data_IF_394641391680
#
_entry.id   IF_394641391680
#
_cell.length_a   1.000
_cell.length_b   1.000
_cell.length_c   1.000
_cell.angle_alpha   90.00
_cell.angle_beta   90.00
_cell.angle_gamma   90.00
#
_symmetry.space_group_name_H-M   'P 1'
#
loop_
_entity.id
_entity.type
_entity.pdbx_description
1 polymer ?
#
# COMPACT_ATOMS: atom_id res chain seq x y z
N UNK A 1 1.11 -1.96 23.48
CA UNK A 1 0.46 -1.57 21.88
C UNK A 1 0.63 -1.82 20.60
N UNK A 2 -0.57 -1.89 19.91
CA UNK A 2 -0.74 -3.39 18.67
C UNK A 2 -1.43 -2.44 17.49
N UNK A 3 -1.59 -1.44 17.77
CA UNK A 3 -2.38 -0.42 16.42
C UNK A 3 -0.91 0.31 15.87
N UNK A 4 -0.91 0.62 14.68
CA UNK A 4 0.03 1.82 14.02
C UNK A 4 0.16 3.30 14.33
N UNK A 5 -1.07 3.42 14.64
CA UNK A 5 -1.27 5.37 15.03
C UNK A 5 -0.84 5.26 16.90
N UNK A 6 -1.21 4.42 17.75
CA UNK A 6 -0.62 4.49 19.11
C UNK A 6 0.74 4.51 18.91
N UNK A 7 1.37 3.17 17.89
CA UNK A 7 3.00 3.14 17.97
C UNK A 7 3.37 4.91 17.52
N UNK A 8 2.89 4.93 16.74
CA UNK A 8 3.66 6.48 15.95
C UNK A 8 3.58 7.45 16.77
N UNK A 9 2.24 7.50 17.64
CA UNK A 9 2.09 8.70 18.77
C UNK A 9 3.22 8.42 19.79
N UNK A 10 3.60 7.38 20.42
CA UNK A 10 4.56 6.98 21.24
C UNK A 10 6.14 7.13 20.78
N UNK A 11 6.38 7.24 19.45
CA UNK A 11 7.42 7.27 19.07
C UNK A 11 7.70 9.11 18.79
N UNK A 12 6.54 9.61 18.08
CA UNK A 12 7.03 10.98 18.14
C UNK A 12 6.72 12.02 19.62
N UNK A 13 6.65 11.15 20.50
CA UNK A 13 6.30 11.55 21.71
C UNK A 13 8.00 10.83 22.70
N UNK A 14 8.66 9.75 22.26
CA UNK A 14 9.43 9.39 22.90
C UNK A 14 10.98 9.77 22.47
N UNK A 15 11.12 10.21 21.06
CA UNK A 15 12.19 10.66 20.51
C UNK A 15 11.88 11.99 19.40
N UNK A 16 11.62 12.83 20.17
CA UNK A 16 10.88 14.34 19.64
C UNK A 16 12.69 14.43 19.10
N UNK A 17 14.18 14.30 19.21
CA UNK A 17 14.42 14.57 18.37
C UNK A 17 15.37 13.88 16.81
N UNK A 18 14.85 13.06 16.73
CA UNK A 18 14.14 12.22 15.47
C UNK A 18 13.36 13.01 14.25
N UNK A 19 13.53 12.50 12.75
CA UNK A 19 12.79 12.99 11.67
C UNK A 19 10.93 12.54 12.27
N UNK A 20 10.18 14.16 12.20
CA UNK A 20 8.85 13.84 12.77
C UNK A 20 8.18 13.24 11.32
N UNK A 21 7.25 12.00 11.34
CA UNK A 21 6.43 11.94 10.31
C UNK A 21 5.30 12.95 10.24
N UNK A 22 5.27 13.94 10.79
CA UNK A 22 3.98 15.02 11.02
C UNK A 22 4.60 16.01 10.90
N UNK A 23 5.16 16.75 9.75
CA UNK A 23 5.51 18.08 9.69
C UNK A 23 4.34 18.85 9.61
N UNK A 24 4.75 20.04 10.13
CA UNK A 24 3.61 20.95 10.37
C UNK A 24 2.34 20.83 10.93
N UNK A 25 2.73 19.93 12.30
CA UNK A 25 1.62 19.46 13.01
C UNK A 25 0.52 18.83 12.40
N UNK A 26 0.86 18.30 11.32
CA UNK A 26 -0.08 17.82 10.30
C UNK A 26 -0.79 16.65 11.09
N UNK A 27 -1.04 15.81 12.54
CA UNK A 27 -0.96 14.68 12.48
C UNK A 27 -2.51 14.55 12.76
N UNK A 28 -3.30 15.27 12.88
CA UNK A 28 -4.76 15.01 12.90
C UNK A 28 -5.30 15.02 11.71
N UNK A 29 -4.79 15.95 10.43
CA UNK A 29 -4.91 15.55 9.15
C UNK A 29 -4.77 14.63 8.60
N UNK A 30 -3.46 14.03 9.39
CA UNK A 30 -2.59 12.47 7.87
C UNK A 30 -3.73 11.75 8.75
N UNK A 31 -4.39 11.58 9.74
CA UNK A 31 -5.29 10.09 10.41
C UNK A 31 -6.56 10.43 9.37
N UNK A 32 -7.30 11.56 9.02
CA UNK A 32 -8.49 11.75 8.01
C UNK A 32 -7.65 11.29 6.91
N UNK A 33 -6.42 10.89 5.98
CA UNK A 33 -5.94 10.28 5.20
C UNK A 33 -5.87 8.99 5.07
N UNK A 34 -5.56 8.30 6.37
CA UNK A 34 -5.32 6.68 6.57
C UNK A 34 -6.93 6.51 6.18
N UNK A 35 -7.57 6.83 6.86
CA UNK A 35 -8.95 6.04 6.78
C UNK A 35 -9.44 5.68 5.02
N UNK A 36 -9.22 7.31 4.59
CA UNK A 36 -9.27 7.18 2.92
C UNK A 36 -8.32 6.45 2.13
N UNK A 37 -7.42 6.12 2.54
CA UNK A 37 -6.31 5.35 1.73
C UNK A 37 -6.72 4.05 1.78
N UNK A 38 -6.66 3.45 3.10
CA UNK A 38 -7.00 1.90 2.96
C UNK A 38 -8.28 1.47 2.34
N UNK A 39 -9.02 2.19 2.48
CA UNK A 39 -10.74 2.10 2.20
C UNK A 39 -10.65 1.39 0.10
N UNK A 40 -9.22 2.75 -0.74
CA UNK A 40 -9.38 2.64 -1.97
C UNK A 40 -8.80 1.47 -2.48
N UNK A 41 -7.90 1.10 -2.00
CA UNK A 41 -7.49 0.06 -2.61
C UNK A 41 -7.96 -1.49 -2.71
N UNK A 42 -8.98 -1.77 -2.09
CA UNK A 42 -9.56 -2.92 -1.64
C UNK A 42 -9.90 -3.59 -3.54
N UNK A 43 -10.09 -2.60 -4.59
CA UNK A 43 -10.04 -3.53 -6.26
C UNK A 43 -8.77 -4.72 -6.28
N UNK A 44 -7.80 -4.37 -5.84
CA UNK A 44 -6.51 -4.82 -6.26
C UNK A 44 -6.53 -6.51 -5.10
N UNK A 45 -6.76 -6.40 -4.46
CA UNK A 45 -6.90 -7.45 -3.58
C UNK A 45 -6.84 -9.10 -3.62
N UNK A 46 -7.69 -9.21 -4.40
CA UNK A 46 -8.03 -10.33 -5.48
C UNK A 46 -6.96 -11.29 -5.83
N UNK A 47 -5.54 -10.34 -6.41
CA UNK A 47 -4.90 -10.37 -7.33
C UNK A 47 -3.65 -10.72 -6.60
N UNK A 48 -3.85 -10.26 -5.01
CA UNK A 48 -2.31 -10.01 -4.47
C UNK A 48 -2.81 -11.25 -3.26
N UNK A 49 -3.71 -11.17 -2.36
CA UNK A 49 -4.11 -11.96 -1.66
C UNK A 49 -3.66 -13.71 -1.86
N UNK A 50 -3.73 -14.59 -2.79
CA UNK A 50 -3.25 -15.94 -3.51
C UNK A 50 -2.05 -15.65 -3.14
N UNK A 51 -1.04 -14.99 -3.86
CA UNK A 51 0.56 -14.98 -3.84
C UNK A 51 1.26 -14.74 -2.71
N UNK A 52 -0.07 -13.77 -1.36
CA UNK A 52 0.54 -13.77 0.01
C UNK A 52 0.91 -15.08 0.61
N UNK A 53 -0.31 -16.03 0.22
CA UNK A 53 0.47 -17.24 1.32
C UNK A 53 1.35 -18.17 0.64
N UNK A 54 1.91 -17.53 -0.43
CA UNK A 54 3.03 -18.39 -0.36
C UNK A 54 4.33 -17.81 -0.53
N UNK A 55 4.20 -16.92 0.25
CA UNK A 55 5.25 -16.04 0.78
C UNK A 55 5.34 -16.32 2.21
N UNK A 56 4.72 -17.05 2.73
CA UNK A 56 4.45 -16.71 4.41
C UNK A 56 5.04 -18.28 4.78
N UNK A 57 5.54 -18.27 5.97
CA UNK A 57 5.84 -19.65 6.65
C UNK A 57 4.75 -20.61 6.93
N UNK A 58 5.14 -21.96 6.65
CA UNK A 58 4.09 -22.99 7.35
C UNK A 58 3.37 -22.87 8.11
N UNK A 59 3.89 -22.16 8.88
CA UNK A 59 2.73 -21.93 10.80
C UNK A 59 1.82 -20.78 10.12
N UNK A 60 2.23 -20.49 9.76
CA UNK A 60 1.07 -18.84 9.17
C UNK A 60 0.51 -19.07 8.34
N UNK A 61 0.71 -19.90 6.95
CA UNK A 61 -0.51 -20.11 6.02
C UNK A 61 -1.53 -21.18 6.27
N UNK A 62 -1.90 -21.51 6.89
CA UNK A 62 -3.11 -22.01 7.70
C UNK A 62 -4.18 -21.24 8.32
N UNK A 63 -3.71 -20.48 8.90
CA UNK A 63 -4.34 -18.93 9.25
C UNK A 63 -5.00 -18.70 8.41
N UNK A 64 -4.24 -18.28 7.64
CA UNK A 64 -4.04 -17.12 6.39
C UNK A 64 -4.82 -17.56 5.57
N UNK A 65 -5.04 -18.91 4.96
CA UNK A 65 -5.88 -19.47 4.19
C UNK A 65 -7.09 -19.60 4.67
N UNK A 66 -7.23 -20.02 6.25
CA UNK A 66 -8.70 -20.29 6.45
C UNK A 66 -9.35 -18.69 6.59
N UNK A 67 -8.79 -17.78 6.71
CA UNK A 67 -9.09 -16.57 7.36
C UNK A 67 -9.21 -15.74 5.63
N UNK A 68 -8.84 -16.69 4.58
CA UNK A 68 -8.84 -15.46 3.23
C UNK A 68 -9.90 -16.12 2.88
N UNK A 69 -10.04 -17.68 2.70
CA UNK A 69 -11.27 -18.05 1.64
C UNK A 69 -12.93 -17.84 2.31
N UNK A 70 -12.72 -17.37 4.00
CA UNK A 70 -14.06 -17.17 4.80
C UNK A 70 -14.14 -15.81 4.06
N UNK A 71 -12.77 -15.09 4.06
CA UNK A 71 -13.61 -13.11 3.91
C UNK A 71 -13.89 -13.27 2.30
N UNK A 72 -13.55 -14.39 1.41
CA UNK A 72 -13.81 -14.17 -0.06
C UNK A 72 -14.98 -15.17 -0.37
N UNK A 73 -15.07 -16.56 0.44
CA UNK A 73 -16.09 -17.44 0.30
C UNK A 73 -16.01 -18.12 -1.13
N UNK A 74 -14.73 -18.09 -1.58
CA UNK A 74 -14.16 -18.77 -2.24
C UNK A 74 -12.86 -19.43 -1.62
N UNK A 75 -12.42 -20.96 -2.45
CA UNK A 75 -11.08 -21.45 -2.19
C UNK A 75 -9.98 -20.38 -2.62
N UNK A 76 -9.04 -20.88 -1.68
CA UNK A 76 -7.66 -19.70 -2.10
C UNK A 76 -7.19 -19.78 -3.53
N UNK A 77 -7.28 -20.41 -4.16
CA UNK A 77 -7.14 -20.72 -5.73
C UNK A 77 -8.23 -20.28 -6.85
N UNK A 78 -8.98 -20.06 -6.21
CA UNK A 78 -10.68 -18.76 -6.63
C UNK A 78 -10.69 -17.96 -6.55
N UNK A 79 -9.73 -17.31 -5.30
CA UNK A 79 -10.14 -16.10 -5.22
C UNK A 79 -9.22 -14.85 -6.64
N UNK A 80 -8.40 -15.39 -6.80
CA UNK A 80 -8.07 -14.18 -8.34
C UNK A 80 -8.96 -14.32 -9.39
N UNK A 81 -9.41 -13.24 -9.99
CA UNK A 81 -10.21 -13.10 -11.13
C UNK A 81 -10.16 -13.39 -12.83
N UNK A 82 -10.91 -13.88 -13.10
CA UNK A 82 -10.29 -14.43 -14.25
C UNK A 82 -11.23 -13.88 -15.26
N UNK A 83 -10.92 -14.32 -16.86
CA UNK A 83 -11.89 -13.77 -17.78
C UNK A 83 -12.32 -12.35 -18.16
N UNK A 84 -13.58 -11.85 -18.26
CA UNK A 84 -13.71 -10.65 -17.62
C UNK A 84 -14.60 -10.00 -16.23
N UNK A 85 -13.93 -10.90 -15.31
CA UNK A 85 -14.06 -10.44 -14.37
C UNK A 85 -12.49 -9.98 -14.01
N UNK A 86 -11.73 -10.40 -14.46
CA UNK A 86 -11.01 -10.37 -14.52
C UNK A 86 -9.95 -8.86 -14.99
N UNK A 87 -10.47 -8.39 -15.91
CA UNK A 87 -10.56 -7.27 -16.99
C UNK A 87 -11.12 -6.03 -15.66
N UNK A 88 -12.48 -6.14 -15.26
CA UNK A 88 -12.99 -5.29 -14.82
C UNK A 88 -12.68 -4.89 -13.77
N UNK A 89 -12.02 -6.15 -12.81
CA UNK A 89 -11.25 -5.84 -11.41
C UNK A 89 -10.12 -5.06 -11.39
N UNK A 90 -9.01 -5.56 -12.76
CA UNK A 90 -7.54 -4.97 -12.86
C UNK A 90 -8.06 -3.31 -13.54
N UNK A 91 -9.02 -2.90 -14.31
CA UNK A 91 -9.82 -1.38 -14.32
C UNK A 91 -9.83 -0.63 -13.49
N UNK A 92 -10.77 -1.16 -12.42
CA UNK A 92 -11.03 -0.47 -11.09
C UNK A 92 -9.97 -0.08 -10.01
N UNK A 93 -9.26 -1.48 -10.36
CA UNK A 93 -7.60 -1.16 -9.43
C UNK A 93 -7.34 -0.12 -10.10
N UNK A 94 -6.57 -0.12 -11.43
CA UNK A 94 -6.09 1.27 -12.16
C UNK A 94 -7.14 2.62 -12.02
N UNK A 95 -7.81 2.41 -11.93
CA UNK A 95 -9.11 4.12 -11.92
C UNK A 95 -8.92 4.04 -9.78
N UNK A 96 -8.83 3.19 -8.92
CA UNK A 96 -8.05 3.47 -7.49
C UNK A 96 -6.90 4.15 -6.91
N UNK A 97 -5.98 3.80 -7.94
CA UNK A 97 -4.84 4.03 -7.79
C UNK A 97 -4.86 5.44 -8.79
N UNK A 98 -5.12 5.97 -9.83
CA UNK A 98 -5.39 7.06 -10.29
C UNK A 98 -5.81 8.09 -9.87
N UNK A 99 -6.73 7.61 -8.32
CA UNK A 99 -7.81 8.74 -7.42
C UNK A 99 -6.82 8.97 -6.32
N UNK A 100 -5.72 8.40 -6.04
CA UNK A 100 -4.75 8.36 -4.82
C UNK A 100 -3.59 9.43 -5.71
N UNK A 101 -3.12 8.82 -6.93
CA UNK A 101 -2.34 9.59 -7.77
C UNK A 101 -2.44 11.00 -7.92
N UNK A 102 -3.46 11.51 -8.48
CA UNK A 102 -4.16 12.41 -8.36
C UNK A 102 -4.16 13.48 -7.09
N UNK A 103 -4.44 13.04 -5.94
CA UNK A 103 -3.84 13.83 -4.59
C UNK A 103 -2.82 13.94 -4.39
N UNK A 104 -1.86 13.14 -4.99
CA UNK A 104 -0.15 13.44 -4.38
C UNK A 104 -0.12 14.32 -5.70
N UNK A 105 -0.34 14.34 -6.93
CA UNK A 105 0.03 15.20 -8.03
C UNK A 105 -0.73 16.46 -8.03
N UNK A 106 -1.72 16.66 -7.42
CA UNK A 106 -2.39 17.96 -7.83
C UNK A 106 -1.85 18.72 -7.20
N UNK A 107 -1.21 19.76 -8.05
CA UNK A 107 -0.28 21.15 -7.87
C UNK A 107 0.69 20.84 -7.47
N UNK A 108 0.83 19.63 -7.63
CA UNK A 108 2.53 19.27 -7.22
C UNK A 108 3.74 20.39 -7.79
N UNK A 109 4.51 21.00 -7.02
CA UNK A 109 5.74 21.67 -7.57
C UNK A 109 7.51 20.88 -7.67
N UNK A 110 6.90 19.94 -6.42
CA UNK A 110 8.33 18.86 -6.31
C UNK A 110 8.54 18.11 -5.26
N UNK A 111 8.70 17.13 -5.54
CA UNK A 111 9.27 15.64 -4.67
C UNK A 111 8.18 14.68 -4.93
N UNK A 112 8.63 13.54 -4.71
CA UNK A 112 7.82 12.29 -4.72
C UNK A 112 6.32 12.10 -3.54
N UNK A 113 6.83 13.21 -2.82
CA UNK A 113 5.62 12.86 -1.41
C UNK A 113 4.35 13.58 -1.05
N UNK A 114 3.37 13.40 -0.52
CA UNK A 114 2.38 13.84 -0.37
C UNK A 114 2.26 15.49 0.23
N UNK A 115 3.58 15.48 1.13
CA UNK A 115 4.51 17.08 1.54
C UNK A 115 5.48 17.55 0.59
N UNK A 116 5.31 17.09 -0.97
CA UNK A 116 6.96 17.54 -1.41
C UNK A 116 7.83 16.72 -1.18
N UNK A 117 9.22 17.33 -1.32
CA UNK A 117 10.07 16.77 -0.57
C UNK A 117 10.41 15.97 0.38
N UNK A 118 9.54 16.20 1.35
CA UNK A 118 8.88 15.56 2.78
C UNK A 118 8.44 14.61 2.89
N UNK A 119 8.72 13.77 3.81
CA UNK A 119 7.97 12.00 3.65
C UNK A 119 7.35 12.35 4.91
N UNK A 120 5.66 11.86 4.89
CA UNK A 120 4.44 11.98 6.15
C UNK A 120 4.51 10.45 6.51
N UNK A 121 3.75 10.42 7.61
CA UNK A 121 2.51 9.49 7.88
C UNK A 121 2.19 8.79 6.74
N UNK A 122 1.55 9.45 6.02
CA UNK A 122 0.64 9.27 4.86
C UNK A 122 1.45 8.44 3.64
N UNK A 123 2.40 8.86 3.24
CA UNK A 123 3.71 8.50 2.67
C UNK A 123 4.01 6.97 3.10
N UNK A 124 4.08 6.53 4.68
CA UNK A 124 4.36 5.36 5.08
C UNK A 124 2.90 4.48 5.10
N UNK A 125 2.24 4.89 5.49
CA UNK A 125 1.19 4.02 5.19
C UNK A 125 0.60 3.77 3.80
N UNK A 126 0.56 4.53 2.64
CA UNK A 126 0.97 4.27 0.89
C UNK A 126 2.07 3.17 0.76
N UNK A 127 3.31 3.38 1.53
CA UNK A 127 4.42 2.74 1.04
C UNK A 127 4.88 1.21 1.73
N UNK A 128 4.10 0.91 2.66
CA UNK A 128 3.93 -0.25 3.42
C UNK A 128 2.39 -0.78 2.43
N UNK A 129 1.57 -0.67 2.08
CA UNK A 129 0.31 -1.21 1.27
C UNK A 129 0.97 -1.36 0.18
N UNK A 130 1.92 -0.59 -0.41
CA UNK A 130 2.68 -1.19 -1.82
C UNK A 130 3.97 -1.87 -1.82
N UNK A 131 4.44 -2.30 -0.63
CA UNK A 131 5.27 -3.34 -0.31
C UNK A 131 4.60 -4.33 -0.55
N UNK A 132 3.14 -4.58 -0.05
CA UNK A 132 2.61 -5.78 0.42
C UNK A 132 2.06 -6.12 -0.75
N UNK A 133 1.94 -5.10 -1.64
CA UNK A 133 0.92 -5.08 -2.91
C UNK A 133 2.62 -5.94 -3.82
N UNK A 134 3.52 -5.13 -3.67
CA UNK A 134 4.63 -5.81 -4.55
C UNK A 134 5.25 -7.21 -4.06
N UNK A 135 5.20 -7.86 -2.80
CA UNK A 135 5.35 -8.88 -2.06
C UNK A 135 4.18 -9.92 -2.47
N UNK A 136 2.95 -9.66 -2.62
CA UNK A 136 1.87 -10.56 -2.81
C UNK A 136 1.95 -10.90 -4.47
N UNK A 137 2.31 -9.68 -5.11
CA UNK A 137 2.26 -10.11 -7.18
C UNK A 137 3.36 -10.60 -7.43
N UNK A 138 4.33 -10.77 -6.51
CA UNK A 138 5.95 -10.55 -7.03
C UNK A 138 6.62 -10.00 -7.41
N UNK A 139 7.65 -9.44 -7.00
CA UNK A 139 8.56 -7.96 -7.97
C UNK A 139 8.63 -8.15 -9.10
N UNK A 140 9.14 -9.76 -10.34
CA UNK A 140 9.26 -9.47 -11.17
C UNK A 140 8.29 -9.70 -11.84
N UNK A 141 7.19 -9.98 -11.45
CA UNK A 141 5.84 -10.16 -12.03
C UNK A 141 5.54 -9.16 -13.21
N UNK A 142 4.53 -8.97 -14.45
CA UNK A 142 4.26 -8.44 -15.45
C UNK A 142 2.89 -7.68 -14.83
N UNK A 143 2.49 -7.84 -13.77
CA UNK A 143 1.40 -7.20 -13.06
C UNK A 143 1.75 -5.74 -12.25
N UNK A 144 3.12 -6.18 -11.39
CA UNK A 144 3.60 -5.42 -10.35
C UNK A 144 4.41 -4.79 -11.54
N UNK A 145 4.74 -5.00 -12.33
CA UNK A 145 5.99 -3.79 -13.27
C UNK A 145 4.99 -3.18 -13.93
N UNK A 146 3.74 -3.56 -14.38
CA UNK A 146 2.62 -2.21 -14.90
C UNK A 146 1.94 -1.53 -13.83
N UNK A 147 1.84 -2.15 -12.84
CA UNK A 147 1.44 -0.89 -11.40
C UNK A 147 2.14 0.19 -11.53
N UNK A 148 3.68 0.03 -11.60
CA UNK A 148 4.79 1.26 -11.75
C UNK A 148 4.48 1.77 -12.57
N UNK A 149 4.13 1.60 -13.88
CA UNK A 149 3.66 2.25 -15.05
C UNK A 149 3.03 3.31 -15.27
N UNK A 150 1.61 3.00 -14.30
CA UNK A 150 0.54 3.95 -13.93
C UNK A 150 0.45 5.32 -13.71
N UNK A 151 -0.40 5.90 -14.09
CA UNK A 151 -0.30 7.45 -13.80
C UNK A 151 0.84 8.05 -14.38
N UNK A 152 1.06 8.03 -15.70
CA UNK A 152 2.67 8.39 -15.80
C UNK A 152 4.08 8.18 -15.62
N UNK A 153 3.77 6.95 -14.62
CA UNK A 153 5.02 6.31 -13.93
C UNK A 153 4.91 6.96 -12.30
N UNK A 154 4.63 7.72 -12.08
CA UNK A 154 4.06 8.28 -10.80
C UNK A 154 4.49 6.89 -9.79
N UNK A 155 3.66 6.00 -9.83
CA UNK A 155 4.15 5.30 -8.94
C UNK A 155 5.24 4.25 -8.55
N UNK A 156 6.02 4.11 -9.93
CA UNK A 156 7.35 3.69 -10.15
C UNK A 156 8.00 4.89 -9.16
N UNK A 157 8.34 5.89 -9.46
CA UNK A 157 8.72 7.26 -8.92
C UNK A 157 8.63 7.27 -7.43
N UNK A 158 7.02 6.57 -6.48
CA UNK A 158 7.01 6.93 -5.43
C UNK A 158 7.00 6.05 -4.84
N UNK A 159 6.96 4.19 -5.00
CA UNK A 159 8.30 3.32 -4.88
C UNK A 159 9.32 3.64 -4.87
N UNK A 160 10.63 3.85 -5.52
CA UNK A 160 11.85 4.15 -5.74
C UNK A 160 12.42 4.96 -4.48
N UNK A 161 11.25 6.01 -4.40
CA UNK A 161 11.30 6.85 -3.42
C UNK A 161 11.59 6.57 -2.11
N UNK A 162 10.74 5.26 -1.68
CA UNK A 162 10.36 5.04 -1.02
C UNK A 162 11.25 4.04 -0.05
N UNK A 163 12.30 2.98 -0.89
CA UNK A 163 13.67 2.20 -0.98
C UNK A 163 14.06 2.58 0.08
N UNK A 164 14.88 3.60 0.15
CA UNK A 164 15.59 4.08 1.70
C UNK A 164 15.02 3.77 2.69
N UNK A 165 13.60 3.59 2.82
CA UNK A 165 13.40 3.33 4.09
C UNK A 165 12.74 2.04 4.66
N UNK A 166 13.14 0.59 3.18
CA UNK A 166 12.98 -0.64 3.19
C UNK A 166 13.85 -1.70 4.02
N UNK A 167 14.73 -0.56 5.11
CA UNK A 167 15.62 -1.71 5.14
C UNK A 167 14.85 -2.85 6.41
N UNK A 168 15.91 -4.08 6.08
CA UNK A 168 15.17 -5.31 6.69
C UNK A 168 16.39 -6.12 7.21
N UNK A 169 16.48 -5.79 8.37
CA UNK A 169 17.57 -6.52 9.11
C UNK A 169 17.84 -8.35 9.48
#
# INVERSE_FOLDING_TARGET
MADSVPIVEYLEKQYPDTPTVFPNDTFRLQLFFDDSLNNHLEPIWPFIVPGVFYILNPASQEFYRRTSEKSYKKILEEIEPKGEEAVDAWTKSKAAFSKIAERYTKRRAQGPFLMGNTVSWADFVLGGELIWHRCGLGEDSAKWQEIRTWDGGFWGEFVDAMKKYEEVK
#
